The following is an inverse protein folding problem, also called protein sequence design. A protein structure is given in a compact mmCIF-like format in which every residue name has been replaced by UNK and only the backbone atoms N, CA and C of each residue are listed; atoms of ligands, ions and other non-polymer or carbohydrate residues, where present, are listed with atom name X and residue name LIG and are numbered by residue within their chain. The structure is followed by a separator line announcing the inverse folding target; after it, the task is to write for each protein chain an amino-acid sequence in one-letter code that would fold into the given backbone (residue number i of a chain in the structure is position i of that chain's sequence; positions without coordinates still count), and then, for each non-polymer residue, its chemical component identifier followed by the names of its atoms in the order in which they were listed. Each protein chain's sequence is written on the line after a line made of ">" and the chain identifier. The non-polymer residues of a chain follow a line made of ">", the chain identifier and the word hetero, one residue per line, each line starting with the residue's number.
data_IF_932496506177
#
_entry.id   IF_932496506177
#
_cell.length_a   1.000
_cell.length_b   1.000
_cell.length_c   1.000
_cell.angle_alpha   90.00
_cell.angle_beta   90.00
_cell.angle_gamma   90.00
#
_symmetry.space_group_name_H-M   'P 1'
#
loop_
_entity.id
_entity.type
_entity.pdbx_description
1 polymer ?
#
# COMPACT_ATOMS: atom_id res chain seq x y z
N UNK A 1 -35.61 -28.51 11.96
CA UNK A 1 -35.37 -28.47 13.64
C UNK A 1 -34.73 -27.50 14.13
N UNK A 2 -35.62 -26.78 14.63
CA UNK A 2 -35.25 -24.98 14.58
C UNK A 2 -34.52 -24.96 16.12
N UNK A 3 -33.63 -23.70 16.01
CA UNK A 3 -33.00 -23.32 17.25
C UNK A 3 -33.93 -22.64 17.90
N UNK A 4 -33.50 -23.46 19.29
CA UNK A 4 -34.17 -22.58 20.19
C UNK A 4 -34.37 -21.43 21.08
N UNK A 5 -35.39 -20.85 21.24
CA UNK A 5 -35.84 -19.23 21.28
C UNK A 5 -34.59 -18.90 22.80
N UNK A 6 -33.61 -17.99 22.63
CA UNK A 6 -33.27 -17.77 23.73
C UNK A 6 -33.71 -16.25 24.01
N UNK A 7 -35.07 -15.85 23.86
CA UNK A 7 -35.80 -14.40 23.84
C UNK A 7 -36.18 -14.58 25.52
N UNK A 8 -35.68 -15.68 26.48
CA UNK A 8 -36.48 -15.68 27.90
C UNK A 8 -35.68 -15.26 28.86
N UNK A 9 -34.93 -14.50 29.17
CA UNK A 9 -34.14 -13.98 30.35
C UNK A 9 -33.27 -12.72 30.12
N UNK A 10 -33.95 -11.77 30.01
CA UNK A 10 -33.53 -10.41 30.45
C UNK A 10 -34.60 -8.84 30.46
N UNK A 11 -35.77 -9.33 31.11
CA UNK A 11 -36.53 -7.82 31.82
C UNK A 11 -36.88 -8.25 32.96
N UNK A 12 -36.36 -7.42 33.56
CA UNK A 12 -37.00 -6.94 35.00
C UNK A 12 -35.80 -5.50 35.51
N UNK A 13 -35.65 -4.29 34.86
CA UNK A 13 -35.20 -3.42 35.26
C UNK A 13 -36.24 -2.51 36.01
N UNK A 14 -36.76 -2.28 36.86
CA UNK A 14 -37.73 -1.33 37.98
C UNK A 14 -38.02 -0.35 37.08
N UNK A 15 -38.97 -0.11 37.05
CA UNK A 15 -40.02 1.43 37.18
C UNK A 15 -40.01 1.69 38.79
N UNK A 16 -39.02 2.84 38.42
CA UNK A 16 -38.63 3.76 39.66
C UNK A 16 -38.77 4.92 39.21
N UNK A 17 -39.81 6.25 39.39
CA UNK A 17 -40.80 7.42 39.36
C UNK A 17 -39.89 8.41 39.45
N UNK A 18 -38.67 8.49 40.21
CA UNK A 18 -38.39 9.94 41.14
C UNK A 18 -36.37 9.58 40.88
N UNK A 19 -36.20 9.04 39.68
CA UNK A 19 -35.08 9.40 39.54
C UNK A 19 -34.68 10.52 38.87
N UNK A 20 -33.52 11.41 39.16
CA UNK A 20 -33.18 12.52 38.03
C UNK A 20 -32.62 12.34 37.01
N UNK A 21 -33.64 12.98 35.83
CA UNK A 21 -33.42 12.85 34.71
C UNK A 21 -32.17 12.57 34.10
N UNK A 22 -31.05 11.09 34.10
CA UNK A 22 -30.19 11.07 33.78
C UNK A 22 -29.68 11.26 32.17
N UNK A 23 -28.90 12.66 31.57
CA UNK A 23 -28.00 12.52 30.39
C UNK A 23 -28.32 11.72 30.06
N UNK A 24 -28.40 11.68 28.66
CA UNK A 24 -27.87 10.42 27.56
C UNK A 24 -26.60 10.05 27.42
N UNK A 25 -26.26 9.22 27.79
CA UNK A 25 -24.99 8.21 27.23
C UNK A 25 -24.66 7.34 26.26
N UNK A 26 -23.79 6.76 25.78
CA UNK A 26 -23.67 5.78 24.89
C UNK A 26 -22.39 5.54 23.95
N UNK A 27 -22.33 4.73 22.74
CA UNK A 27 -21.96 4.66 22.02
C UNK A 27 -21.85 4.58 20.63
N UNK A 28 -21.10 5.33 20.12
CA UNK A 28 -20.92 4.80 18.34
C UNK A 28 -21.10 3.57 17.84
N UNK A 29 -21.92 2.96 16.91
CA UNK A 29 -21.65 1.97 16.67
C UNK A 29 -20.91 2.05 15.48
N UNK A 30 -21.74 3.06 14.53
CA UNK A 30 -20.89 3.43 13.14
C UNK A 30 -20.92 4.71 12.88
N UNK A 31 -20.07 5.23 11.67
CA UNK A 31 -20.50 6.43 11.44
C UNK A 31 -19.99 6.71 10.34
N UNK A 32 -20.76 7.71 9.55
CA UNK A 32 -20.10 8.29 7.67
C UNK A 32 -20.49 9.26 7.65
N UNK A 33 -20.06 10.09 6.22
CA UNK A 33 -21.13 11.14 5.63
C UNK A 33 -22.01 11.03 4.56
N UNK A 34 -22.94 11.71 5.06
CA UNK A 34 -24.12 11.80 4.15
C UNK A 34 -24.52 12.52 3.07
N UNK A 35 -24.59 12.43 1.82
CA UNK A 35 -24.62 13.35 0.97
C UNK A 35 -26.04 14.44 1.08
N UNK A 36 -26.02 15.28 1.84
CA UNK A 36 -26.84 16.57 1.91
C UNK A 36 -27.55 16.55 3.47
N UNK A 37 -27.08 15.57 3.97
CA UNK A 37 -27.08 15.47 5.48
C UNK A 37 -26.16 15.76 6.43
N UNK A 38 -24.72 15.29 6.24
CA UNK A 38 -23.13 15.92 6.70
C UNK A 38 -22.87 14.44 7.62
N UNK A 39 -22.34 14.88 8.69
CA UNK A 39 -21.93 13.59 9.00
C UNK A 39 -22.98 13.23 9.58
N UNK A 40 -23.06 11.78 9.61
CA UNK A 40 -24.17 10.85 10.17
C UNK A 40 -23.34 9.68 11.41
N UNK A 41 -24.48 8.91 12.76
CA UNK A 41 -23.46 8.64 13.21
C UNK A 41 -24.84 7.74 13.92
N UNK A 42 -24.64 6.27 13.92
CA UNK A 42 -25.21 5.38 14.45
C UNK A 42 -24.73 5.38 15.86
N UNK A 43 -25.85 5.35 16.88
CA UNK A 43 -25.41 5.29 18.36
C UNK A 43 -26.57 4.37 19.08
N UNK A 44 -25.90 3.46 19.98
CA UNK A 44 -26.70 2.92 21.00
C UNK A 44 -26.81 3.49 22.16
N UNK A 45 -27.39 4.16 22.31
CA UNK A 45 -27.98 4.73 23.69
C UNK A 45 -28.24 3.84 24.76
N UNK A 46 -27.20 3.91 26.13
CA UNK A 46 -27.18 2.91 27.10
C UNK A 46 -27.44 3.67 28.08
N UNK A 47 -27.81 5.06 28.46
CA UNK A 47 -28.24 5.53 29.46
C UNK A 47 -28.93 6.72 29.43
N UNK A 48 -30.08 7.06 30.15
CA UNK A 48 -31.15 8.04 29.18
C UNK A 48 -31.30 8.49 28.23
N UNK A 49 -32.39 9.30 27.77
CA UNK A 49 -32.48 9.51 26.84
C UNK A 49 -32.66 10.95 26.05
N UNK A 50 -31.85 10.28 24.58
CA UNK A 50 -31.18 11.30 23.86
C UNK A 50 -32.63 11.78 22.52
N UNK A 51 -32.42 13.17 22.96
CA UNK A 51 -33.27 14.16 22.29
C UNK A 51 -32.84 15.15 20.63
N UNK A 52 -34.05 15.30 20.15
CA UNK A 52 -33.74 16.31 19.15
C UNK A 52 -33.13 17.67 19.87
N UNK A 53 -32.14 18.21 19.37
CA UNK A 53 -31.75 19.61 20.48
C UNK A 53 -31.03 19.76 21.44
N UNK A 54 -30.11 18.15 21.70
CA UNK A 54 -29.58 18.23 23.17
C UNK A 54 -28.00 18.24 21.91
N UNK A 55 -27.55 19.15 23.27
CA UNK A 55 -26.05 19.22 23.44
C UNK A 55 -25.15 17.90 23.39
N UNK A 56 -24.08 17.39 22.43
CA UNK A 56 -23.95 16.22 22.49
C UNK A 56 -22.11 16.35 22.21
N UNK A 57 -21.39 15.88 23.01
CA UNK A 57 -19.96 15.48 23.05
C UNK A 57 -19.59 13.94 22.35
N UNK A 58 -19.27 13.73 21.51
CA UNK A 58 -18.56 12.42 21.24
C UNK A 58 -17.56 12.30 20.95
N UNK A 59 -16.29 11.27 21.98
CA UNK A 59 -14.95 11.45 21.48
C UNK A 59 -14.83 13.01 21.37
N UNK A 60 -13.93 13.76 20.91
CA UNK A 60 -12.89 14.76 20.48
C UNK A 60 -14.07 15.47 19.41
N UNK A 61 -15.64 15.33 19.40
CA UNK A 61 -16.05 16.72 18.89
C UNK A 61 -17.27 16.94 19.87
N UNK A 62 -17.93 17.77 19.10
CA UNK A 62 -19.03 18.27 20.40
C UNK A 62 -19.87 19.00 18.66
N UNK A 63 -21.09 18.81 19.38
CA UNK A 63 -22.41 19.24 18.07
C UNK A 63 -24.31 19.40 18.87
N UNK A 64 -25.24 19.76 18.04
CA UNK A 64 -26.61 19.67 18.23
C UNK A 64 -26.84 18.75 17.90
N UNK A 65 -27.59 17.90 18.38
CA UNK A 65 -28.43 16.74 17.58
C UNK A 65 -29.94 17.59 16.69
N UNK A 66 -29.84 17.82 15.55
CA UNK A 66 -30.43 18.06 14.00
C UNK A 66 -31.73 17.19 13.88
N UNK A 67 -31.30 16.11 13.76
CA UNK A 67 -32.68 14.87 13.73
C UNK A 67 -32.00 14.06 14.12
N UNK A 68 -32.55 12.94 14.87
CA UNK A 68 -33.19 11.70 15.26
C UNK A 68 -33.96 10.46 14.40
N UNK A 69 -33.49 9.69 13.58
CA UNK A 69 -33.93 8.35 12.70
C UNK A 69 -33.75 7.26 13.68
N UNK A 70 -34.73 6.49 13.56
CA UNK A 70 -34.44 4.90 13.73
C UNK A 70 -33.63 4.15 12.81
N UNK A 71 -33.80 2.59 12.99
CA UNK A 71 -33.12 1.67 12.23
C UNK A 71 -33.92 1.52 10.87
N UNK A 72 -34.73 2.05 10.49
CA UNK A 72 -35.92 1.84 9.75
C UNK A 72 -35.61 3.29 8.82
N UNK A 73 -34.81 4.18 9.22
CA UNK A 73 -34.65 5.92 8.93
C UNK A 73 -35.96 6.86 9.07
N UNK A 74 -37.12 6.39 9.68
CA UNK A 74 -37.99 6.98 9.90
C UNK A 74 -37.85 8.06 11.56
N UNK A 75 -38.30 9.14 11.48
CA UNK A 75 -38.04 9.80 12.08
C UNK A 75 -38.33 10.07 13.47
N UNK A 76 -37.33 10.11 14.21
CA UNK A 76 -38.30 10.04 15.88
C UNK A 76 -37.48 11.59 16.80
N UNK A 77 -38.59 11.78 17.67
CA UNK A 77 -38.21 12.71 18.76
C UNK A 77 -37.64 12.73 19.77
N UNK A 78 -37.06 11.37 20.11
CA UNK A 78 -36.27 10.93 21.57
C UNK A 78 -36.08 9.22 21.17
N UNK A 79 -34.91 8.86 21.53
CA UNK A 79 -34.62 7.70 21.82
C UNK A 79 -34.09 7.49 23.20
N UNK A 80 -34.36 6.32 23.85
CA UNK A 80 -34.43 5.69 25.28
C UNK A 80 -33.44 4.50 24.75
N UNK A 81 -33.09 4.43 26.55
CA UNK A 81 -31.94 3.21 26.64
C UNK A 81 -31.92 2.14 26.04
N UNK A 82 -30.81 1.00 25.22
CA UNK A 82 -30.98 0.43 24.57
C UNK A 82 -31.56 0.42 23.12
N UNK A 83 -31.94 1.81 22.65
CA UNK A 83 -32.46 1.88 21.25
C UNK A 83 -31.25 2.66 20.33
N UNK A 84 -30.88 1.50 19.27
CA UNK A 84 -30.02 2.42 18.08
C UNK A 84 -30.70 3.81 17.78
N UNK A 85 -30.19 4.96 17.32
CA UNK A 85 -30.38 5.78 16.79
C UNK A 85 -29.65 6.08 15.49
N UNK A 86 -30.02 6.97 14.43
CA UNK A 86 -29.37 7.16 13.95
C UNK A 86 -29.05 9.16 14.27
N UNK A 87 -27.56 9.63 14.62
CA UNK A 87 -28.04 11.23 14.95
C UNK A 87 -27.11 11.96 13.59
N UNK A 88 -27.63 13.13 13.77
CA UNK A 88 -27.05 14.67 12.60
C UNK A 88 -26.37 15.31 13.38
N UNK A 89 -26.43 16.00 12.71
CA UNK A 89 -25.58 17.66 13.25
C UNK A 89 -24.38 18.03 13.80
N UNK A 90 -23.66 16.64 14.10
CA UNK A 90 -22.35 16.63 14.60
C UNK A 90 -21.37 17.69 13.47
N UNK A 91 -20.16 17.99 13.42
CA UNK A 91 -19.54 18.87 12.72
C UNK A 91 -18.84 18.40 11.81
N UNK A 92 -18.11 16.59 12.52
CA UNK A 92 -17.44 15.74 12.26
C UNK A 92 -17.44 14.33 12.17
N UNK A 93 -17.30 13.26 11.11
CA UNK A 93 -18.04 11.45 11.81
C UNK A 93 -17.03 11.36 12.57
N UNK A 94 -17.78 11.29 13.87
CA UNK A 94 -16.78 10.92 15.14
C UNK A 94 -16.27 8.80 14.48
N UNK A 95 -15.74 8.55 15.59
CA UNK A 95 -14.92 7.54 14.99
C UNK A 95 -15.75 6.16 15.73
N UNK A 96 -16.08 5.01 15.32
CA UNK A 96 -16.79 4.15 15.46
C UNK A 96 -16.09 3.52 17.61
N UNK A 97 -17.14 2.91 17.97
CA UNK A 97 -16.60 2.88 19.70
C UNK A 97 -16.54 4.40 20.38
N UNK A 98 -16.97 5.07 19.50
CA UNK A 98 -16.50 6.29 20.65
C UNK A 98 -17.55 6.90 21.58
N UNK A 99 -17.54 6.76 23.18
CA UNK A 99 -18.72 7.30 23.68
C UNK A 99 -19.05 8.79 23.59
N UNK A 100 -20.35 8.35 23.35
CA UNK A 100 -21.24 10.04 23.53
C UNK A 100 -21.58 10.40 24.86
N UNK A 101 -21.91 11.93 25.06
CA UNK A 101 -22.67 11.82 26.39
C UNK A 101 -23.46 13.35 26.06
N UNK A 102 -24.76 13.14 26.78
CA UNK A 102 -25.07 14.45 26.17
C UNK A 102 -24.65 15.50 27.65
N UNK A 103 -24.63 16.70 27.07
CA UNK A 103 -24.37 17.47 28.17
C UNK A 103 -25.15 19.01 28.49
N UNK A 104 -25.27 19.80 29.52
CA UNK A 104 -26.10 20.79 30.10
C UNK A 104 -26.38 22.15 29.41
N UNK A 105 -25.47 22.26 28.13
CA UNK A 105 -25.18 23.59 28.00
C UNK A 105 -23.78 23.45 26.48
N UNK A 106 -24.18 23.86 25.34
CA UNK A 106 -22.72 23.96 24.52
C UNK A 106 -21.16 24.62 25.11
N UNK A 107 -21.37 25.39 25.89
CA UNK A 107 -20.04 26.24 26.70
C UNK A 107 -19.32 24.84 27.34
N UNK A 108 -20.39 23.51 28.15
CA UNK A 108 -20.18 22.76 28.75
C UNK A 108 -19.41 21.43 27.56
N UNK A 109 -19.92 21.65 26.33
CA UNK A 109 -19.55 20.26 25.65
C UNK A 109 -18.36 21.41 24.29
N UNK A 110 -18.53 22.40 24.43
CA UNK A 110 -17.03 22.91 24.00
C UNK A 110 -15.71 22.77 24.92
N UNK A 111 -16.19 22.88 26.14
CA UNK A 111 -14.46 23.13 26.92
C UNK A 111 -14.27 21.77 26.88
N UNK A 112 -15.02 20.47 27.28
CA UNK A 112 -14.76 18.83 27.36
C UNK A 112 -13.90 18.82 25.79
N UNK A 113 -14.67 18.99 24.96
CA UNK A 113 -14.49 18.44 23.55
C UNK A 113 -12.73 18.60 23.09
N UNK A 114 -12.61 20.59 23.41
CA UNK A 114 -11.41 21.25 23.14
C UNK A 114 -10.38 20.61 23.99
N UNK A 115 -10.75 20.24 25.31
CA UNK A 115 -9.78 19.47 26.42
C UNK A 115 -9.00 17.80 25.73
N UNK A 116 -10.22 17.36 24.68
CA UNK A 116 -10.16 15.58 24.54
C UNK A 116 -9.41 16.08 23.03
N UNK A 117 -9.62 17.28 22.28
CA UNK A 117 -9.05 17.27 21.02
C UNK A 117 -7.60 17.32 21.25
N UNK A 118 -7.45 18.32 22.13
CA UNK A 118 -5.37 18.56 22.82
C UNK A 118 -5.22 17.80 22.74
N UNK A 119 -5.59 16.73 24.14
CA UNK A 119 -5.19 15.38 24.53
C UNK A 119 -4.97 14.31 23.28
N UNK A 120 -5.75 14.29 22.57
CA UNK A 120 -5.73 13.73 21.13
C UNK A 120 -4.37 13.88 19.81
N UNK A 121 -4.21 15.32 19.82
CA UNK A 121 -3.52 15.76 18.99
C UNK A 121 -1.84 15.27 19.36
N UNK A 122 -1.72 15.71 21.15
CA UNK A 122 -0.80 15.01 21.91
C UNK A 122 -0.27 13.96 21.41
N UNK A 123 -1.46 12.56 22.21
CA UNK A 123 -1.17 11.62 21.81
C UNK A 123 -0.94 10.76 20.36
N UNK A 124 -1.48 11.26 19.39
CA UNK A 124 -0.86 11.71 18.41
C UNK A 124 0.29 11.62 17.68
N UNK A 125 0.63 13.08 18.09
CA UNK A 125 2.17 13.16 18.32
C UNK A 125 3.25 12.61 19.12
N UNK A 126 3.04 12.37 19.85
CA UNK A 126 3.40 10.96 20.85
C UNK A 126 3.88 9.56 19.98
N UNK A 127 2.54 9.29 19.40
CA UNK A 127 2.93 8.06 18.64
C UNK A 127 3.30 7.60 17.15
N UNK A 128 4.42 9.46 16.80
CA UNK A 128 5.48 9.54 16.16
C UNK A 128 6.84 9.12 16.52
N UNK A 129 7.19 7.53 16.35
CA UNK A 129 7.95 6.89 16.93
C UNK A 129 9.34 8.13 16.72
N UNK A 130 9.61 8.56 17.93
CA UNK A 130 11.43 9.21 17.81
C UNK A 130 12.17 7.98 17.14
N UNK A 131 12.20 8.22 15.65
CA UNK A 131 13.69 7.57 14.93
C UNK A 131 14.79 7.87 15.76
N UNK A 132 15.67 6.58 15.98
CA UNK A 132 16.79 6.35 17.13
C UNK A 132 17.69 6.35 16.35
N UNK A 133 18.98 6.55 16.22
CA UNK A 133 20.38 6.91 16.01
C UNK A 133 20.48 4.87 15.59
N UNK A 134 19.78 4.51 15.90
CA UNK A 134 20.60 3.12 15.83
C UNK A 134 18.89 2.33 14.80
N UNK A 135 18.21 2.86 15.06
CA UNK A 135 17.10 2.78 13.91
C UNK A 135 17.98 3.50 12.61
N UNK A 136 18.11 4.01 12.22
CA UNK A 136 18.83 4.84 11.17
C UNK A 136 20.26 4.15 10.38
N UNK A 137 20.97 3.46 11.68
CA UNK A 137 21.89 3.01 11.19
C UNK A 137 21.89 1.21 10.46
N UNK A 138 20.12 0.76 11.29
CA UNK A 138 19.87 -0.60 10.77
C UNK A 138 19.44 -0.35 9.40
N UNK A 139 18.75 1.13 8.94
CA UNK A 139 18.00 1.48 7.53
C UNK A 139 18.78 1.64 6.36
N UNK A 140 20.34 2.19 6.89
CA UNK A 140 21.22 2.12 6.52
C UNK A 140 21.88 0.88 5.63
N UNK A 141 21.50 -0.37 6.48
CA UNK A 141 22.46 -1.23 6.27
C UNK A 141 21.90 -2.52 5.57
N UNK A 142 20.44 -2.04 5.13
CA UNK A 142 19.80 -3.01 4.18
C UNK A 142 19.24 -2.31 2.84
N UNK A 143 19.92 -1.55 2.26
CA UNK A 143 19.73 -0.72 1.31
C UNK A 143 18.76 0.06 1.81
N UNK A 144 18.23 0.74 0.22
CA UNK A 144 16.60 2.10 0.56
C UNK A 144 15.60 1.15 0.40
N UNK A 145 15.02 1.28 1.19
CA UNK A 145 14.05 0.84 1.36
C UNK A 145 13.06 1.85 1.02
N UNK A 146 12.15 1.52 -0.40
CA UNK A 146 10.89 2.31 -0.65
C UNK A 146 9.97 2.46 0.18
N UNK A 147 9.44 3.82 0.31
CA UNK A 147 7.66 4.21 0.94
C UNK A 147 6.92 3.88 -0.17
N UNK A 148 5.91 3.50 -0.36
CA UNK A 148 4.73 3.43 -0.55
C UNK A 148 3.68 4.14 0.22
N UNK A 149 3.72 5.30 -0.28
CA UNK A 149 2.69 6.35 0.56
C UNK A 149 1.50 6.19 -0.18
N UNK A 150 0.42 6.31 1.04
CA UNK A 150 -1.38 5.75 0.45
C UNK A 150 -1.95 7.19 1.23
N UNK A 151 -2.83 7.44 0.25
CA UNK A 151 -4.03 8.60 0.97
C UNK A 151 -5.45 7.68 1.05
N UNK A 152 -5.87 7.12 1.81
CA UNK A 152 -7.43 6.49 2.28
C UNK A 152 -8.47 7.34 2.12
N UNK A 153 -9.58 7.19 1.28
CA UNK A 153 -10.41 7.85 1.65
C UNK A 153 -11.69 6.60 1.48
N UNK A 154 -12.67 6.54 2.73
CA UNK A 154 -13.74 5.46 2.23
C UNK A 154 -15.10 5.86 3.10
N UNK A 155 -16.23 5.16 2.90
CA UNK A 155 -17.27 5.29 3.06
C UNK A 155 -17.96 6.09 4.46
N UNK A 156 -17.26 4.28 5.40
CA UNK A 156 -17.77 4.92 6.73
C UNK A 156 -16.34 4.70 7.51
N UNK A 157 -16.04 5.11 8.76
CA UNK A 157 -14.82 4.86 9.89
C UNK A 157 -14.54 3.57 9.36
N UNK A 158 -15.38 2.44 9.98
CA UNK A 158 -15.15 0.78 10.14
C UNK A 158 -14.46 0.36 8.42
N UNK A 159 -14.88 0.99 7.37
CA UNK A 159 -14.37 0.81 6.12
C UNK A 159 -12.83 1.30 6.38
N UNK A 160 -12.67 2.33 6.51
CA UNK A 160 -11.35 2.79 6.72
C UNK A 160 -10.09 2.08 7.05
N UNK A 161 -10.89 1.56 9.06
CA UNK A 161 -9.68 1.00 9.61
C UNK A 161 -9.97 -0.57 9.71
N UNK A 162 -10.70 -0.99 8.65
CA UNK A 162 -10.61 -2.60 7.79
C UNK A 162 -9.45 -2.51 6.19
N UNK A 163 -9.89 -1.43 6.02
CA UNK A 163 -8.77 -1.36 4.69
C UNK A 163 -6.95 -1.40 5.43
N UNK A 164 -7.03 -0.09 5.86
CA UNK A 164 -5.70 -0.01 6.27
C UNK A 164 -5.08 -0.88 7.34
N UNK A 165 -5.94 -1.66 8.30
CA UNK A 165 -5.28 -3.11 9.14
C UNK A 165 -5.03 -4.04 7.91
N UNK A 166 -5.63 -4.19 6.96
CA UNK A 166 -5.35 -5.19 5.74
C UNK A 166 -4.02 -4.81 4.91
N UNK A 167 -3.99 -3.42 4.72
CA UNK A 167 -3.01 -2.86 4.19
C UNK A 167 -1.58 -2.97 4.95
N UNK A 168 -1.68 -2.89 6.10
CA UNK A 168 -0.69 -3.09 7.00
C UNK A 168 0.26 -4.03 7.00
N UNK A 169 -0.70 -5.50 7.10
CA UNK A 169 -0.24 -6.62 7.44
C UNK A 169 0.45 -7.21 6.34
N UNK A 170 0.86 -6.29 4.73
CA UNK A 170 1.32 -6.47 4.00
C UNK A 170 2.51 -6.31 3.93
N UNK A 171 3.80 -7.31 4.13
CA UNK A 171 5.09 -6.93 4.39
C UNK A 171 5.49 -7.46 3.20
N UNK A 172 7.11 -6.21 3.11
CA UNK A 172 7.94 -6.82 1.68
C UNK A 172 9.53 -6.14 2.22
N UNK A 173 10.47 -7.24 2.24
CA UNK A 173 11.52 -6.44 2.72
C UNK A 173 11.53 -5.30 1.97
N UNK A 174 11.75 -4.67 0.66
CA UNK A 174 12.72 -3.74 0.16
C UNK A 174 11.05 -2.63 0.07
N UNK A 175 9.79 -2.46 0.19
CA UNK A 175 8.85 -1.61 0.27
C UNK A 175 8.17 -1.58 1.50
N UNK A 176 8.50 -0.27 2.09
CA UNK A 176 7.22 -0.10 3.31
C UNK A 176 6.32 0.71 3.14
N UNK A 177 4.57 -0.37 3.63
CA UNK A 177 3.56 0.87 3.16
C UNK A 177 3.32 2.04 4.15
N UNK A 178 3.08 3.38 4.21
CA UNK A 178 3.12 4.44 4.81
C UNK A 178 1.60 4.88 4.54
N UNK A 179 0.67 4.77 5.63
CA UNK A 179 -0.64 5.79 5.27
C UNK A 179 -0.44 7.37 5.84
N UNK A 180 -0.71 8.08 4.73
CA UNK A 180 -0.10 9.55 4.73
C UNK A 180 -1.54 10.48 5.47
N UNK A 181 -2.57 9.58 5.27
CA UNK A 181 -3.92 10.52 5.58
C UNK A 181 -4.93 9.07 5.09
N UNK A 182 -5.88 8.95 6.24
CA UNK A 182 -7.32 8.39 5.99
C UNK A 182 -8.58 9.69 6.17
N UNK A 183 -9.49 9.30 5.65
CA UNK A 183 -10.78 9.82 6.13
C UNK A 183 -12.34 9.53 5.23
N UNK A 184 -13.25 9.91 6.01
CA UNK A 184 -14.40 9.37 5.48
C UNK A 184 -14.78 10.29 4.29
N UNK A 185 -15.58 9.75 3.43
CA UNK A 185 -16.50 10.95 2.37
C UNK A 185 -15.44 10.77 1.00
N UNK A 186 -16.20 11.40 0.21
CA UNK A 186 -15.62 11.52 -1.10
C UNK A 186 -13.83 11.83 -1.26
N UNK A 187 -13.24 12.03 -2.22
CA UNK A 187 -12.04 12.32 -2.53
C UNK A 187 -12.63 13.68 -2.54
N UNK A 188 -11.40 14.96 -2.07
CA UNK A 188 -11.55 16.04 -2.30
C UNK A 188 -10.09 16.36 -3.33
N UNK A 189 -10.25 17.83 -3.68
CA UNK A 189 -9.54 18.54 -4.00
C UNK A 189 -7.67 18.28 -3.28
N UNK A 190 -8.16 18.61 -1.78
CA UNK A 190 -7.25 18.79 -0.95
C UNK A 190 -6.41 17.79 -0.45
N UNK A 191 -7.22 16.22 -0.55
CA UNK A 191 -6.78 15.09 -0.47
C UNK A 191 -5.65 14.61 -1.74
N UNK A 192 -5.83 15.16 -2.98
CA UNK A 192 -5.24 15.11 -3.85
C UNK A 192 -3.78 15.61 -3.94
N UNK A 193 -4.09 17.30 -3.55
CA UNK A 193 -2.73 18.09 -3.12
C UNK A 193 -1.95 17.60 -2.19
N UNK A 194 -2.78 16.89 -0.99
CA UNK A 194 -1.74 16.43 -0.03
C UNK A 194 -0.76 14.78 -0.23
N UNK A 195 -1.44 14.26 -1.46
CA UNK A 195 -1.26 13.00 -1.57
C UNK A 195 0.06 13.59 -3.20
N UNK A 196 -0.16 14.05 -3.54
CA UNK A 196 0.72 15.04 -5.03
C UNK A 196 2.28 15.34 -4.02
N UNK A 197 1.96 15.91 -2.85
CA UNK A 197 3.23 16.77 -1.85
C UNK A 197 4.24 15.44 -1.38
N UNK A 198 3.07 14.26 -1.35
CA UNK A 198 4.23 13.16 -0.56
C UNK A 198 3.97 11.91 -1.35
N UNK A 199 3.78 12.15 -2.64
CA UNK A 199 4.34 11.72 -3.53
C UNK A 199 3.30 9.71 -3.39
N UNK A 200 2.39 10.18 -2.79
CA UNK A 200 1.40 8.77 -2.80
C UNK A 200 0.28 8.75 -3.45
N UNK A 201 -0.02 7.33 -3.54
CA UNK A 201 -1.05 7.02 -3.93
C UNK A 201 -2.75 7.44 -3.34
N UNK A 202 -3.70 7.52 -4.41
CA UNK A 202 -5.07 7.77 -3.58
C UNK A 202 -6.39 6.37 -4.12
N UNK A 203 -6.37 6.37 -2.76
CA UNK A 203 -7.23 4.56 -2.56
C UNK A 203 -8.59 5.12 -2.04
N UNK A 204 -9.76 5.06 -3.00
CA UNK A 204 -11.35 5.37 -2.89
C UNK A 204 -12.13 4.60 -2.96
N UNK A 205 -12.75 4.04 -1.33
CA UNK A 205 -12.66 2.57 -1.19
C UNK A 205 -14.63 3.57 -0.75
N UNK A 206 -15.68 2.59 -1.79
CA UNK A 206 -16.60 2.65 -1.62
C UNK A 206 -17.39 4.18 -2.13
N UNK A 207 -16.46 5.28 -2.33
CA UNK A 207 -16.29 6.61 -2.40
C UNK A 207 -15.88 7.01 -3.86
N UNK A 208 -16.36 8.04 -4.83
CA UNK A 208 -15.62 8.65 -5.55
C UNK A 208 -15.21 9.65 -5.17
N UNK A 209 -14.19 9.88 -6.42
CA UNK A 209 -13.95 11.62 -6.04
C UNK A 209 -14.82 12.78 -6.79
N UNK A 210 -14.39 13.96 -6.32
CA UNK A 210 -15.34 15.02 -6.84
C UNK A 210 -14.73 15.35 -8.03
N UNK A 211 -15.08 16.85 -8.44
CA UNK A 211 -15.23 16.76 -10.32
C UNK A 211 -13.72 17.52 -9.88
N UNK A 212 -13.75 18.31 -8.85
CA UNK A 212 -12.33 19.31 -8.04
C UNK A 212 -11.23 18.42 -8.11
N UNK A 213 -11.24 17.13 -7.39
CA UNK A 213 -10.18 16.29 -7.06
C UNK A 213 -9.93 15.64 -8.45
N UNK A 214 -10.66 15.23 -9.65
CA UNK A 214 -10.79 14.64 -10.87
C UNK A 214 -9.64 15.64 -11.32
N UNK A 215 -9.82 16.27 -11.86
CA UNK A 215 -9.52 17.65 -12.35
C UNK A 215 -8.07 18.21 -11.79
N UNK A 216 -7.89 18.24 -10.52
CA UNK A 216 -6.61 18.14 -9.69
C UNK A 216 -5.72 16.93 -9.74
N UNK A 217 -6.43 15.67 -9.89
CA UNK A 217 -5.59 14.66 -9.98
C UNK A 217 -4.81 14.50 -11.69
N UNK A 218 -5.80 14.74 -12.53
CA UNK A 218 -4.93 14.90 -13.97
C UNK A 218 -4.21 15.85 -13.91
N UNK A 219 -3.59 17.25 -13.36
CA UNK A 219 -3.21 18.58 -13.24
C UNK A 219 -1.85 18.13 -12.58
N UNK A 220 -2.01 17.13 -11.43
CA UNK A 220 -0.58 16.78 -10.50
C UNK A 220 -0.18 15.42 -10.57
N UNK A 221 -0.85 14.66 -11.98
CA UNK A 221 -0.43 13.46 -12.10
C UNK A 221 -0.86 12.48 -11.06
N UNK A 222 -1.25 12.43 -10.06
CA UNK A 222 -2.06 11.56 -9.04
C UNK A 222 -2.79 10.40 -9.24
N UNK A 223 -2.25 8.94 -9.22
CA UNK A 223 -3.21 8.56 -9.33
C UNK A 223 -4.20 8.38 -8.51
N UNK A 224 -5.56 8.12 -8.82
CA UNK A 224 -6.33 7.83 -7.66
C UNK A 224 -7.30 6.46 -8.35
N UNK A 225 -7.44 5.07 -7.69
CA UNK A 225 -8.04 3.65 -7.55
C UNK A 225 -9.04 4.09 -6.53
N UNK A 226 -9.98 3.10 -7.46
CA UNK A 226 -11.50 3.43 -6.89
C UNK A 226 -11.87 1.58 -6.99
N UNK A 227 -12.50 1.40 -5.53
CA UNK A 227 -12.72 -0.23 -5.38
C UNK A 227 -13.70 -0.15 -4.24
N UNK A 228 -14.32 -1.43 -4.51
CA UNK A 228 -15.49 -1.75 -3.67
C UNK A 228 -15.27 -2.62 -2.59
N UNK A 229 -14.01 -3.48 -2.99
CA UNK A 229 -13.54 -5.53 -2.08
C UNK A 229 -12.15 -4.60 -1.83
N UNK A 230 -12.28 -4.97 -0.56
CA UNK A 230 -10.61 -4.91 0.07
C UNK A 230 -9.66 -6.14 -0.24
N UNK A 231 -9.97 -6.94 -0.66
CA UNK A 231 -9.17 -7.85 -1.91
C UNK A 231 -8.55 -7.62 -2.43
N UNK A 232 -9.41 -6.77 -3.70
CA UNK A 232 -8.89 -6.65 -4.71
C UNK A 232 -7.39 -5.33 -4.52
N UNK A 233 -8.27 -4.30 -3.87
CA UNK A 233 -7.15 -3.03 -3.33
C UNK A 233 -6.13 -3.88 -2.59
N UNK A 234 -5.64 -5.35 -1.89
CA UNK A 234 -4.50 -5.67 -1.11
C UNK A 234 -3.72 -6.50 -2.42
N UNK A 235 -4.75 -6.82 -3.10
CA UNK A 235 -4.00 -7.53 -4.48
C UNK A 235 -3.40 -6.87 -5.29
N UNK A 236 -3.81 -5.71 -5.56
CA UNK A 236 -3.66 -4.64 -6.20
C UNK A 236 -2.34 -3.77 -5.85
N UNK A 237 -1.88 -3.87 -4.90
CA UNK A 237 -0.93 -3.10 -3.74
C UNK A 237 0.25 -4.47 -3.90
N UNK A 238 0.04 -5.54 -4.15
CA UNK A 238 0.91 -6.17 -3.70
C UNK A 238 1.37 -6.89 -5.48
N UNK A 239 0.39 -6.50 -6.49
CA UNK A 239 0.84 -6.36 -7.73
C UNK A 239 2.22 -5.31 -8.07
N UNK A 240 1.78 -4.24 -7.34
CA UNK A 240 2.07 -3.13 -7.63
C UNK A 240 3.75 -3.14 -6.44
N UNK A 241 3.69 -3.70 -5.94
CA UNK A 241 4.87 -3.88 -5.11
C UNK A 241 6.04 -4.70 -5.53
N UNK A 242 5.33 -5.72 -6.31
CA UNK A 242 6.19 -7.04 -7.05
C UNK A 242 6.53 -5.93 -8.50
N UNK A 243 5.51 -4.65 -9.06
CA UNK A 243 6.44 -4.60 -10.41
C UNK A 243 7.60 -3.29 -9.71
N UNK A 244 7.23 -2.95 -8.69
CA UNK A 244 8.68 -2.06 -8.09
C UNK A 244 10.33 -2.98 -8.28
N UNK A 245 9.81 -3.95 -8.19
CA UNK A 245 11.21 -5.14 -8.60
C UNK A 245 11.74 -4.60 -9.79
N UNK A 246 13.29 -4.20 -9.74
CA UNK A 246 14.04 -4.46 -11.44
C UNK A 246 14.12 -5.35 -12.04
N UNK A 247 13.76 -6.62 -12.48
CA UNK A 247 14.04 -7.49 -13.32
C UNK A 247 15.86 -7.80 -12.96
N UNK A 248 16.22 -8.94 -11.81
CA UNK A 248 17.15 -9.38 -11.70
C UNK A 248 17.84 -10.36 -12.84
N UNK A 249 18.79 -9.91 -13.72
CA UNK A 249 19.27 -10.94 -14.66
C UNK A 249 20.44 -11.82 -13.88
N UNK A 250 20.46 -12.87 -14.51
CA UNK A 250 21.38 -14.06 -13.96
C UNK A 250 22.54 -13.86 -15.31
N UNK A 251 23.25 -14.00 -14.80
CA UNK A 251 24.23 -14.96 -15.49
C UNK A 251 24.76 -16.03 -14.91
N UNK A 252 24.27 -17.30 -16.17
CA UNK A 252 24.48 -18.62 -16.46
C UNK A 252 25.34 -18.71 -16.74
N UNK A 253 26.80 -19.08 -16.18
CA UNK A 253 27.76 -19.87 -16.83
C UNK A 253 27.66 -20.81 -17.74
N UNK A 254 27.99 -21.09 -19.20
CA UNK A 254 27.26 -21.64 -19.89
C UNK A 254 29.09 -23.13 -20.60
N UNK A 255 30.28 -22.11 -20.47
CA UNK A 255 30.83 -22.57 -20.98
C UNK A 255 32.47 -21.84 -20.88
N UNK A 256 34.02 -22.77 -21.23
CA UNK A 256 35.08 -22.22 -21.31
C UNK A 256 35.98 -22.57 -22.77
N UNK A 257 36.37 -21.56 -23.58
CA UNK A 257 37.16 -21.82 -24.34
C UNK A 257 38.66 -21.15 -24.68
N UNK A 258 39.75 -21.97 -25.01
CA UNK A 258 41.14 -21.41 -25.36
C UNK A 258 41.35 -21.08 -26.59
N UNK A 259 41.76 -19.68 -26.53
CA UNK A 259 42.33 -19.73 -27.96
C UNK A 259 43.65 -20.04 -28.18
N UNK A 260 43.53 -21.14 -29.29
CA UNK A 260 44.96 -21.87 -30.12
C UNK A 260 45.20 -20.76 -31.14
N UNK A 261 44.80 -20.38 -31.68
CA UNK A 261 45.29 -19.34 -32.79
C UNK A 261 44.32 -18.42 -33.54
N UNK A 262 44.63 -17.13 -33.52
CA UNK A 262 44.31 -16.02 -34.31
C UNK A 262 43.98 -16.35 -35.58
N UNK A 263 42.99 -16.69 -36.50
CA UNK A 263 42.72 -17.05 -37.75
C UNK A 263 41.38 -15.45 -38.51
N UNK A 264 42.42 -15.17 -39.33
CA UNK A 264 42.00 -13.69 -40.39
C UNK A 264 41.44 -14.47 -41.23
N UNK A 265 39.80 -13.95 -41.10
CA UNK A 265 38.83 -14.09 -42.46
C UNK A 265 38.34 -12.83 -43.41
N UNK A 266 38.97 -12.87 -44.52
CA UNK A 266 38.42 -12.12 -45.37
C UNK A 266 36.88 -11.79 -45.16
N UNK A 267 36.66 -9.98 -44.90
CA UNK A 267 35.34 -9.66 -44.79
C UNK A 267 34.87 -9.92 -43.67
N UNK A 268 35.46 -10.94 -42.49
CA UNK A 268 34.93 -11.10 -40.99
C UNK A 268 36.10 -10.41 -40.13
N UNK A 269 37.04 -9.97 -40.17
CA UNK A 269 38.04 -9.84 -39.76
C UNK A 269 38.82 -11.03 -39.12
N UNK A 270 39.72 -10.96 -37.60
CA UNK A 270 40.26 -12.17 -37.15
C UNK A 270 39.22 -12.40 -35.92
N UNK A 271 39.13 -14.08 -35.97
CA UNK A 271 38.11 -14.62 -35.36
C UNK A 271 39.26 -15.80 -34.18
N UNK A 272 38.75 -15.66 -33.25
CA UNK A 272 39.48 -16.81 -32.45
C UNK A 272 39.30 -18.16 -33.06
N UNK A 273 40.65 -18.80 -33.32
CA UNK A 273 40.10 -20.48 -33.33
C UNK A 273 40.61 -21.14 -32.21
N UNK A 274 39.75 -21.63 -31.55
CA UNK A 274 39.71 -21.73 -30.00
C UNK A 274 39.45 -23.57 -29.71
N UNK A 275 39.77 -24.17 -28.84
CA UNK A 275 39.12 -25.36 -28.39
C UNK A 275 38.21 -25.18 -27.24
N UNK A 276 37.01 -25.80 -26.85
CA UNK A 276 36.14 -25.52 -25.73
C UNK A 276 36.47 -26.16 -24.99
N UNK A 277 37.10 -26.34 -23.78
CA UNK A 277 37.87 -26.95 -22.51
C UNK A 277 36.73 -27.88 -22.19
N UNK A 278 35.30 -26.75 -21.14
CA UNK A 278 34.53 -26.99 -20.73
C UNK A 278 33.01 -26.14 -21.42
N UNK A 279 32.03 -27.05 -20.48
CA UNK A 279 30.53 -26.32 -20.95
C UNK A 279 30.33 -26.64 -22.33
N UNK A 280 29.60 -25.36 -23.20
CA UNK A 280 29.49 -25.30 -24.19
C UNK A 280 29.75 -23.70 -24.39
N UNK A 281 29.77 -24.11 -25.85
CA UNK A 281 29.64 -22.03 -26.11
C UNK A 281 28.59 -22.10 -27.21
N UNK A 282 27.62 -20.98 -27.22
CA UNK A 282 26.21 -20.79 -27.59
C UNK A 282 26.62 -19.79 -28.38
N UNK A 283 26.11 -19.41 -29.53
CA UNK A 283 25.91 -18.28 -30.84
C UNK A 283 25.25 -17.50 -29.97
N UNK A 284 25.25 -15.95 -29.73
CA UNK A 284 24.23 -15.15 -28.74
C UNK A 284 24.53 -14.94 -27.69
N UNK A 285 25.20 -15.91 -26.77
CA UNK A 285 25.97 -15.66 -25.59
C UNK A 285 27.06 -14.12 -25.57
N UNK A 286 26.70 -14.03 -23.83
CA UNK A 286 28.36 -13.22 -23.53
C UNK A 286 29.16 -13.75 -23.60
N UNK A 287 30.08 -13.19 -24.35
CA UNK A 287 31.53 -13.99 -23.42
C UNK A 287 32.46 -12.87 -23.43
N UNK A 288 33.57 -12.86 -22.41
CA UNK A 288 34.11 -12.85 -21.55
C UNK A 288 35.78 -13.16 -21.78
N UNK A 289 36.50 -12.65 -22.35
CA UNK A 289 37.71 -12.54 -22.87
C UNK A 289 38.80 -12.48 -21.59
N UNK A 290 39.69 -13.10 -21.76
CA UNK A 290 40.85 -13.29 -20.54
C UNK A 290 42.02 -13.37 -20.99
N UNK A 291 43.27 -12.29 -20.53
CA UNK A 291 44.14 -12.66 -20.69
C UNK A 291 45.16 -12.78 -19.68
N UNK A 292 45.70 -13.94 -19.30
CA UNK A 292 46.64 -13.80 -17.86
C UNK A 292 45.93 -13.71 -16.72
N UNK A 293 44.46 -14.75 -16.91
CA UNK A 293 43.54 -14.41 -15.74
C UNK A 293 42.87 -13.20 -15.99
N UNK A 294 43.40 -12.22 -16.26
CA UNK A 294 42.38 -10.67 -16.60
C UNK A 294 41.60 -10.17 -17.51
N UNK A 295 40.77 -9.85 -17.07
CA UNK A 295 39.46 -9.51 -18.26
C UNK A 295 40.04 -8.51 -19.44
N UNK A 296 40.15 -9.01 -20.40
CA UNK A 296 40.64 -7.80 -21.15
C UNK A 296 39.12 -7.20 -22.26
N UNK A 297 38.25 -7.80 -22.50
CA UNK A 297 37.25 -7.46 -23.38
C UNK A 297 35.75 -7.90 -22.70
N UNK A 298 35.16 -7.73 -23.12
CA UNK A 298 33.52 -8.06 -22.76
C UNK A 298 32.79 -7.98 -24.07
N UNK A 299 32.26 -9.18 -24.66
CA UNK A 299 30.98 -8.63 -25.79
C UNK A 299 30.16 -10.12 -26.30
N UNK A 300 29.38 -9.91 -27.35
CA UNK A 300 28.54 -10.73 -27.45
C UNK A 300 29.38 -11.58 -28.64
N UNK A 301 28.65 -13.05 -28.67
CA UNK A 301 29.52 -13.92 -29.59
C UNK A 301 28.57 -13.85 -30.77
N UNK A 302 29.31 -13.45 -31.33
CA UNK A 302 28.72 -12.63 -32.84
C UNK A 302 28.73 -14.08 -34.10
N UNK A 303 29.26 -15.03 -33.71
CA UNK A 303 29.58 -15.91 -34.29
C UNK A 303 30.58 -17.22 -34.24
N UNK A 304 29.94 -17.84 -34.39
CA UNK A 304 30.41 -19.30 -33.65
C UNK A 304 30.36 -20.51 -35.37
N UNK A 305 31.59 -20.52 -35.80
CA UNK A 305 31.57 -21.72 -37.10
C UNK A 305 32.84 -23.02 -36.69
N UNK A 306 32.11 -24.01 -36.88
CA UNK A 306 32.94 -25.43 -36.92
C UNK A 306 33.27 -25.73 -38.03
N UNK A 307 34.55 -25.53 -38.33
CA UNK A 307 35.81 -25.54 -39.86
C UNK A 307 35.04 -24.56 -41.02
N UNK A 308 34.02 -25.23 -41.78
CA UNK A 308 33.36 -23.85 -42.62
C UNK A 308 31.77 -23.68 -42.40
N UNK A 309 31.39 -24.51 -41.73
CA UNK A 309 29.95 -23.57 -41.58
C UNK A 309 29.62 -23.60 -40.31
N UNK A 310 28.70 -22.37 -40.06
CA UNK A 310 28.05 -21.56 -38.86
C UNK A 310 27.29 -22.63 -38.49
N UNK A 311 27.13 -22.62 -36.62
CA UNK A 311 26.80 -23.63 -35.52
C UNK A 311 26.18 -22.80 -34.75
N UNK A 312 25.17 -22.94 -33.78
CA UNK A 312 24.41 -22.80 -32.97
C UNK A 312 25.22 -23.29 -31.35
N UNK A 313 25.66 -24.04 -31.41
CA UNK A 313 26.45 -24.12 -30.14
C UNK A 313 28.07 -25.48 -30.40
N UNK A 314 28.75 -25.14 -29.75
CA UNK A 314 30.08 -26.28 -29.22
C UNK A 314 30.13 -26.36 -28.88
N UNK A 315 30.28 -28.17 -28.23
CA UNK A 315 30.59 -28.41 -26.56
C UNK A 315 31.83 -29.08 -26.35
N UNK A 316 32.33 -28.82 -25.09
CA UNK A 316 33.80 -29.62 -24.93
C UNK A 316 34.49 -30.42 -25.53
N UNK A 317 35.81 -30.06 -25.85
CA UNK A 317 36.82 -31.31 -26.47
C UNK A 317 36.30 -30.85 -27.89
N UNK A 318 35.56 -30.08 -28.39
CA UNK A 318 36.03 -29.47 -29.76
C UNK A 318 36.47 -28.30 -30.35
N UNK A 319 36.94 -27.90 -31.24
CA UNK A 319 37.41 -26.87 -32.24
C UNK A 319 36.49 -26.08 -32.93
N UNK A 320 36.32 -25.17 -32.87
CA UNK A 320 35.76 -23.96 -32.98
C UNK A 320 36.44 -22.29 -33.70
N UNK A 321 35.67 -21.78 -34.49
CA UNK A 321 36.10 -20.47 -34.79
C UNK A 321 35.00 -19.24 -33.56
N UNK A 322 35.25 -18.67 -32.73
CA UNK A 322 34.66 -17.47 -32.32
C UNK A 322 34.79 -16.25 -32.58
N UNK A 323 33.15 -15.26 -32.68
CA UNK A 323 33.78 -14.12 -32.73
C UNK A 323 32.95 -13.21 -32.04
N UNK A 324 34.10 -12.55 -31.08
CA UNK A 324 33.03 -11.43 -30.27
C UNK A 324 32.95 -10.40 -30.96
N UNK A 325 31.53 -9.95 -30.54
CA UNK A 325 31.62 -8.09 -31.02
C UNK A 325 32.86 -7.22 -30.93
N UNK A 326 33.11 -6.24 -31.63
CA UNK A 326 34.26 -5.48 -31.14
C UNK A 326 35.27 -5.68 -30.66
N UNK A 327 35.78 -6.63 -31.35
CA UNK A 327 36.85 -7.63 -30.72
C UNK A 327 37.66 -7.92 -31.44
N UNK A 328 39.02 -8.08 -32.09
CA UNK A 328 40.08 -8.73 -32.75
C UNK A 328 41.21 -9.32 -32.28
N UNK A 329 41.94 -8.60 -31.24
CA UNK A 329 43.21 -8.99 -30.98
C UNK A 329 43.37 -9.91 -30.44
N UNK A 330 42.86 -11.17 -30.42
CA UNK A 330 42.99 -12.50 -30.24
C UNK A 330 44.50 -12.95 -29.84
N UNK A 331 45.11 -13.34 -28.88
CA UNK A 331 46.63 -14.28 -28.95
C UNK A 331 46.04 -15.65 -28.25
N UNK A 332 47.36 -16.62 -28.45
CA UNK A 332 47.32 -17.75 -27.95
C UNK A 332 47.47 -17.81 -26.80
N UNK A 333 46.54 -18.34 -26.22
CA UNK A 333 46.46 -18.55 -24.80
C UNK A 333 45.26 -17.91 -23.81
N UNK A 334 44.80 -16.84 -24.76
CA UNK A 334 43.46 -16.36 -24.22
C UNK A 334 42.80 -16.90 -23.71
N UNK A 335 41.67 -16.74 -22.88
CA UNK A 335 40.49 -17.94 -22.62
C UNK A 335 39.25 -17.03 -22.78
N UNK A 336 38.39 -17.84 -23.43
CA UNK A 336 36.84 -17.08 -23.21
C UNK A 336 35.82 -18.10 -22.66
N UNK A 337 35.51 -17.11 -21.69
CA UNK A 337 34.15 -17.43 -20.64
C UNK A 337 33.01 -17.01 -21.53
N UNK A 338 31.83 -17.80 -21.47
CA UNK A 338 30.78 -17.71 -21.90
C UNK A 338 29.63 -17.63 -21.22
N UNK A 339 28.55 -16.69 -20.99
CA UNK A 339 27.34 -16.75 -19.86
C UNK A 339 26.30 -16.18 -20.95
N UNK A 340 24.72 -16.94 -20.64
CA UNK A 340 24.09 -16.31 -20.58
C UNK A 340 23.34 -15.34 -19.71
N UNK A 341 23.32 -14.03 -20.16
CA UNK A 341 21.65 -13.62 -19.18
C UNK A 341 20.57 -14.24 -19.22
N UNK A 342 19.94 -13.98 -17.87
CA UNK A 342 18.54 -14.88 -17.73
C UNK A 342 18.15 -13.84 -17.03
N UNK A 343 16.53 -13.44 -17.04
CA UNK A 343 15.62 -13.08 -16.64
C UNK A 343 15.43 -13.82 -14.97
N UNK A 344 15.39 -13.84 -13.97
CA UNK A 344 15.41 -14.86 -13.06
C UNK A 344 13.88 -15.02 -12.16
#
# INVERSE_FOLDING_TARGET
>A
MGRPDRHGARVRQAEDRDLPVRLAAGTVIDAHLEKGRGPVATVLVQSGTLRIGDNLVVGHIFGKVRALLDDRGRKMKEAGPATPAVVTGLPDVPTAGDVFQVVSSEKVARTIASQRAEQYRVATLAQTRRVTLADLSAQVGKGAVKDLNLVLKADSNGSVEALKGSLLKIQDPQVQIKVVFEGVGPVTESDILLAAVSNALVIAFNVKPDQQAQKAAEREKVDIRNYDVVYNVTNDIERAIKGLYEPTFVQVWEGRAEVLTPIKIPKLGVIAGSRVQDGKITSGSTAKLLRDNKPIHEGQIAGLKRFKDDVKEVVAGLECGIRIDGYQDFLQGDVIESYQVKQA
#
